data_IF_876913339815
#
_entry.id   IF_876913339815
#
_cell.length_a   1.000
_cell.length_b   1.000
_cell.length_c   1.000
_cell.angle_alpha   90.00
_cell.angle_beta   90.00
_cell.angle_gamma   90.00
#
_symmetry.space_group_name_H-M   'P 1'
#
loop_
_entity.id
_entity.type
_entity.pdbx_description
1 polymer ?
#
# COMPACT_ATOMS: atom_id res chain seq x y z
N UNK A 1 -21.96 9.69 15.94
CA UNK A 1 -20.49 9.97 15.97
C UNK A 1 -19.64 9.61 14.61
N UNK A 2 -20.35 9.12 13.49
CA UNK A 2 -19.86 9.06 12.31
C UNK A 2 -19.50 10.70 11.87
N UNK A 3 -20.25 11.28 11.47
CA UNK A 3 -20.25 12.63 11.23
C UNK A 3 -19.24 13.72 12.47
N UNK A 4 -19.23 13.41 13.34
CA UNK A 4 -17.80 13.77 14.20
C UNK A 4 -16.59 13.65 14.00
N UNK A 5 -16.56 12.35 13.45
CA UNK A 5 -15.66 11.89 12.78
C UNK A 5 -14.58 12.16 11.67
N UNK A 6 -15.54 11.86 10.19
CA UNK A 6 -15.57 12.90 9.21
C UNK A 6 -15.11 14.35 9.08
N UNK A 7 -15.73 15.17 10.34
CA UNK A 7 -15.57 16.61 10.52
C UNK A 7 -14.05 16.88 11.00
N UNK A 8 -13.94 15.83 12.21
CA UNK A 8 -12.41 15.84 12.50
C UNK A 8 -11.37 15.13 11.48
N UNK A 9 -11.44 14.32 10.41
CA UNK A 9 -10.95 13.80 9.31
C UNK A 9 -10.23 15.17 8.55
N UNK A 10 -11.72 16.13 8.18
CA UNK A 10 -12.12 17.29 7.10
C UNK A 10 -10.58 18.48 7.91
N UNK A 11 -10.93 18.83 8.89
CA UNK A 11 -10.25 19.39 9.70
C UNK A 11 -9.12 19.02 10.24
N UNK A 12 -8.19 17.63 10.35
CA UNK A 12 -6.96 16.95 10.53
C UNK A 12 -6.20 17.31 9.28
N UNK A 13 -7.09 17.49 7.42
CA UNK A 13 -6.53 17.25 6.48
C UNK A 13 -6.19 18.76 6.16
N UNK A 14 -6.66 19.81 6.41
CA UNK A 14 -7.12 21.37 6.23
C UNK A 14 -5.66 21.70 6.96
N UNK A 15 -5.45 20.95 8.29
CA UNK A 15 -4.64 21.54 9.22
C UNK A 15 -3.05 20.71 8.48
N UNK A 16 -3.10 19.68 7.94
CA UNK A 16 -1.83 19.17 7.55
C UNK A 16 -1.92 20.09 6.38
N UNK A 17 -2.63 20.56 5.07
CA UNK A 17 -2.11 21.07 4.37
C UNK A 17 -1.55 22.44 4.67
N UNK A 18 -1.74 23.22 5.82
CA UNK A 18 -2.16 24.49 6.03
C UNK A 18 -0.25 24.26 6.59
N UNK A 19 0.35 23.12 7.61
CA UNK A 19 1.38 22.64 8.17
C UNK A 19 2.16 22.52 7.13
N UNK A 20 1.87 21.72 5.95
CA UNK A 20 2.88 21.65 4.92
C UNK A 20 3.19 23.15 3.85
N UNK A 21 1.89 23.59 3.39
CA UNK A 21 2.39 25.03 3.29
C UNK A 21 3.15 25.94 3.95
N UNK A 22 2.99 26.12 5.08
CA UNK A 22 3.50 27.17 5.59
C UNK A 22 5.26 26.52 6.47
N UNK A 23 5.10 25.08 6.56
CA UNK A 23 6.29 25.39 7.54
C UNK A 23 7.41 24.04 7.00
N UNK A 24 6.83 23.25 5.49
CA UNK A 24 7.89 22.19 5.34
C UNK A 24 9.02 22.49 5.07
N UNK A 25 8.89 23.79 4.05
CA UNK A 25 10.14 24.35 3.18
C UNK A 25 11.35 24.94 4.41
N UNK A 26 10.55 25.34 5.69
CA UNK A 26 11.45 26.20 6.64
C UNK A 26 12.13 25.36 7.81
N UNK A 27 11.52 23.87 7.66
CA UNK A 27 12.53 22.65 8.53
C UNK A 27 12.99 21.79 8.02
N UNK A 28 13.97 21.28 9.21
CA UNK A 28 14.81 19.99 8.93
C UNK A 28 14.17 18.89 7.98
N UNK A 29 15.30 17.78 7.24
CA UNK A 29 14.21 16.94 7.00
C UNK A 29 14.22 16.03 8.29
N UNK A 30 14.49 15.88 8.77
CA UNK A 30 14.32 15.46 10.71
C UNK A 30 12.97 15.97 11.32
N UNK A 31 12.51 17.10 11.06
CA UNK A 31 11.59 18.12 11.49
C UNK A 31 10.19 17.35 10.52
N UNK A 32 10.69 17.64 9.58
CA UNK A 32 9.45 17.18 8.58
C UNK A 32 9.21 15.77 8.77
N UNK A 33 10.04 15.02 8.76
CA UNK A 33 9.94 13.34 8.97
C UNK A 33 8.71 13.25 11.04
N UNK A 34 9.46 13.55 11.82
CA UNK A 34 8.59 13.59 12.90
C UNK A 34 7.41 14.23 12.77
N UNK A 35 6.88 15.46 11.89
CA UNK A 35 5.25 16.06 11.73
C UNK A 35 5.00 14.95 10.61
N UNK A 36 5.12 14.67 10.12
CA UNK A 36 4.70 13.58 9.08
C UNK A 36 4.01 12.22 9.81
N UNK A 37 4.86 11.77 10.91
CA UNK A 37 5.08 10.65 11.88
C UNK A 37 3.45 10.81 12.54
N UNK A 38 3.61 11.94 13.74
CA UNK A 38 2.57 12.72 14.56
C UNK A 38 1.55 12.83 13.55
N UNK A 39 1.74 13.46 12.60
CA UNK A 39 -0.22 13.67 11.87
C UNK A 39 -0.86 12.25 11.42
N UNK A 40 0.20 10.97 10.90
CA UNK A 40 -0.07 9.75 10.41
C UNK A 40 -0.62 8.74 11.43
N UNK A 41 -0.02 9.04 13.16
CA UNK A 41 -0.84 8.69 14.15
C UNK A 41 -1.82 9.20 14.14
N UNK A 42 -2.17 10.27 13.98
CA UNK A 42 -3.25 11.29 14.44
C UNK A 42 -4.48 10.95 13.31
N UNK A 43 -4.15 10.52 12.44
CA UNK A 43 -5.03 9.70 11.27
C UNK A 43 -5.22 8.86 11.61
N UNK A 44 -4.73 7.44 11.81
CA UNK A 44 -5.24 6.13 11.97
C UNK A 44 -6.16 6.64 13.79
N UNK A 45 -5.65 7.49 14.49
CA UNK A 45 -6.55 7.64 15.81
C UNK A 45 -8.20 8.17 15.33
N UNK A 46 -8.36 9.04 14.12
CA UNK A 46 -9.47 9.65 13.86
C UNK A 46 -10.52 8.55 13.67
N UNK A 47 -9.39 7.65 11.93
CA UNK A 47 -10.14 6.73 11.95
C UNK A 47 -10.54 5.20 12.58
N UNK A 48 -10.12 5.53 14.11
CA UNK A 48 -10.29 4.36 15.17
C UNK A 48 -9.69 3.44 15.45
N UNK A 49 -8.39 3.49 14.51
CA UNK A 49 -7.16 2.21 14.30
C UNK A 49 -6.09 3.12 15.71
N UNK A 50 -5.36 1.81 15.86
CA UNK A 50 -3.91 1.95 17.00
C UNK A 50 -2.77 1.24 15.90
N UNK A 51 -2.00 1.59 15.49
CA UNK A 51 -0.62 0.83 15.12
C UNK A 51 -0.15 0.08 16.66
N UNK A 52 -0.17 -1.21 16.02
CA UNK A 52 0.93 -2.44 16.72
C UNK A 52 2.01 -2.41 15.82
N UNK A 53 3.47 -2.69 15.91
CA UNK A 53 4.74 -2.96 15.46
C UNK A 53 4.90 -4.27 16.02
N UNK A 54 5.47 -4.97 15.20
CA UNK A 54 5.96 -6.27 15.79
C UNK A 54 7.08 -6.36 14.55
N UNK A 55 8.39 -6.97 15.87
CA UNK A 55 9.82 -7.15 15.42
C UNK A 55 10.75 -6.10 15.09
N UNK A 56 10.48 -4.90 15.55
CA UNK A 56 11.01 -3.64 15.04
C UNK A 56 12.45 -3.68 15.23
N UNK A 57 13.14 -4.46 15.97
CA UNK A 57 13.92 -4.96 16.10
C UNK A 57 15.38 -5.14 14.85
N UNK A 58 14.43 -5.54 13.95
CA UNK A 58 14.64 -6.38 12.61
C UNK A 58 15.20 -4.89 11.31
N UNK A 59 14.53 -3.20 12.30
CA UNK A 59 14.22 -2.33 11.36
C UNK A 59 15.85 -2.02 11.28
N UNK A 60 15.72 -1.99 9.62
CA UNK A 60 17.38 -1.09 9.40
C UNK A 60 17.52 0.00 9.73
N UNK A 61 18.44 1.05 10.12
CA UNK A 61 18.94 2.38 10.15
C UNK A 61 18.90 2.88 8.77
N UNK A 62 19.78 2.57 8.06
CA UNK A 62 20.64 2.53 6.69
C UNK A 62 19.40 3.23 5.81
N UNK A 63 19.92 3.46 4.31
CA UNK A 63 19.09 3.52 3.38
C UNK A 63 18.48 2.54 2.85
N UNK A 64 17.31 1.97 2.52
CA UNK A 64 16.69 0.70 2.15
C UNK A 64 15.58 1.03 1.22
N UNK A 65 14.86 -0.25 0.73
CA UNK A 65 13.93 0.05 -0.21
C UNK A 65 12.80 -0.99 0.67
N UNK A 66 11.93 -0.13 1.09
CA UNK A 66 10.84 -0.78 2.16
C UNK A 66 9.68 -1.23 1.14
N UNK A 67 9.09 -2.93 1.08
CA UNK A 67 8.75 -3.14 0.44
C UNK A 67 7.01 -3.85 1.63
N UNK A 68 6.20 -3.61 1.07
CA UNK A 68 4.71 -4.06 2.01
C UNK A 68 3.89 -4.54 0.66
N UNK A 69 3.33 -5.86 1.14
CA UNK A 69 1.79 -6.05 0.51
C UNK A 69 0.96 -4.76 1.11
N UNK A 70 -0.26 -4.85 0.17
CA UNK A 70 -1.22 -3.54 -0.33
C UNK A 70 -2.56 -3.42 0.23
N UNK A 71 -3.58 -3.12 1.39
CA UNK A 71 -4.58 -3.59 1.76
C UNK A 71 -5.97 -2.52 1.74
N UNK A 72 -5.09 -1.27 1.85
CA UNK A 72 -6.12 -0.10 2.12
C UNK A 72 -5.02 1.26 1.74
N UNK A 73 -5.69 2.21 1.88
CA UNK A 73 -4.83 3.33 1.49
C UNK A 73 -4.80 3.94 2.72
N UNK A 74 -5.32 3.15 4.17
CA UNK A 74 -4.53 3.60 5.63
C UNK A 74 -2.74 2.73 5.40
N UNK A 75 -3.03 2.01 5.10
CA UNK A 75 -1.31 1.50 4.89
C UNK A 75 -0.06 2.91 4.79
N UNK A 76 -0.58 3.90 3.59
CA UNK A 76 0.49 4.71 3.93
C UNK A 76 0.80 5.46 5.38
N UNK A 77 -0.44 5.37 6.05
CA UNK A 77 -0.38 6.11 6.99
C UNK A 77 0.10 4.87 8.60
N UNK A 78 0.01 4.09 8.13
CA UNK A 78 0.88 2.77 9.43
C UNK A 78 2.20 3.05 8.68
N UNK A 79 2.56 2.80 7.51
CA UNK A 79 3.91 3.31 7.44
C UNK A 79 4.40 4.26 7.69
N UNK A 80 3.51 5.70 7.20
CA UNK A 80 4.72 6.52 7.77
C UNK A 80 4.43 7.02 9.73
N UNK A 81 3.34 5.99 10.33
CA UNK A 81 3.30 6.18 11.39
C UNK A 81 4.59 5.13 12.31
N UNK A 82 4.49 4.45 11.74
CA UNK A 82 6.41 3.69 12.12
C UNK A 82 7.67 4.28 11.78
N UNK A 83 7.16 4.71 10.46
CA UNK A 83 8.79 5.28 9.94
C UNK A 83 8.61 6.09 8.24
N UNK A 84 8.29 7.54 8.86
CA UNK A 84 7.87 8.37 7.88
C UNK A 84 8.96 7.94 6.24
N UNK A 85 8.63 7.46 5.70
CA UNK A 85 9.54 7.38 4.15
C UNK A 85 8.53 7.63 2.83
N UNK A 86 9.38 7.71 1.97
CA UNK A 86 8.52 8.34 0.57
C UNK A 86 7.68 7.41 -0.47
N UNK A 87 6.93 7.54 -0.90
CA UNK A 87 5.88 6.63 -1.57
C UNK A 87 5.88 6.09 -3.11
N UNK A 88 6.12 4.74 -3.99
CA UNK A 88 5.89 5.22 -5.40
C UNK A 88 4.14 4.77 -5.56
N UNK A 89 3.68 5.95 -6.40
CA UNK A 89 2.22 5.89 -6.41
C UNK A 89 1.94 5.82 -7.60
N UNK A 90 0.81 5.43 -8.34
CA UNK A 90 0.05 5.61 -9.39
C UNK A 90 -0.13 6.97 -10.16
N UNK A 91 0.58 7.54 -11.49
CA UNK A 91 0.17 8.96 -11.76
C UNK A 91 -0.88 9.62 -11.46
N UNK A 92 -2.17 8.87 -11.94
CA UNK A 92 -3.71 9.20 -11.40
C UNK A 92 -4.04 9.84 -10.20
N UNK A 93 -2.89 9.20 -8.91
CA UNK A 93 -3.36 10.03 -7.22
C UNK A 93 -2.46 11.45 -7.63
N UNK A 94 -2.04 11.77 -8.20
CA UNK A 94 -1.75 13.29 -8.10
C UNK A 94 -2.35 13.81 -8.68
N UNK A 95 -3.88 13.29 -9.71
CA UNK A 95 -4.87 14.42 -9.76
C UNK A 95 -5.76 14.60 -8.64
N UNK A 96 -5.58 13.60 -7.58
CA UNK A 96 -6.83 13.50 -6.61
C UNK A 96 -6.84 15.21 -5.49
N UNK A 97 -7.91 15.62 -5.76
CA UNK A 97 -8.05 16.85 -5.04
C UNK A 97 -7.55 16.69 -3.53
N UNK A 98 -6.14 17.99 -2.60
CA UNK A 98 -6.02 17.68 -1.88
C UNK A 98 -4.73 15.90 -1.84
N UNK A 99 -5.40 14.92 -1.75
CA UNK A 99 -4.45 14.12 -1.88
C UNK A 99 -3.04 14.15 -2.61
N UNK A 100 -3.39 14.48 -3.58
CA UNK A 100 -2.07 14.43 -4.89
C UNK A 100 -1.35 15.19 -4.69
N UNK A 101 -2.00 16.64 -3.60
CA UNK A 101 -0.80 17.66 -3.45
C UNK A 101 -0.33 17.37 -2.06
N UNK A 102 -1.09 16.62 -1.11
CA UNK A 102 -0.41 16.34 -0.06
C UNK A 102 0.77 15.25 -0.07
N UNK A 103 0.49 14.26 -1.21
CA UNK A 103 1.61 13.26 -2.04
C UNK A 103 2.82 13.63 -2.29
N UNK A 104 2.41 15.13 -3.20
CA UNK A 104 3.81 15.64 -3.79
C UNK A 104 4.57 16.25 -3.04
N UNK A 105 4.05 17.24 -1.82
CA UNK A 105 4.91 17.74 -0.89
C UNK A 105 5.51 16.53 0.21
N UNK A 106 5.05 15.45 0.33
CA UNK A 106 5.89 14.20 0.95
C UNK A 106 6.60 13.25 0.04
N UNK A 107 7.14 13.85 -1.17
CA UNK A 107 8.26 13.40 -1.86
C UNK A 107 7.56 12.09 -3.03
N UNK A 108 6.06 12.12 -2.40
CA UNK A 108 6.14 10.81 -3.53
C UNK A 108 6.64 10.81 -5.20
N UNK A 109 6.83 9.94 -5.52
CA UNK A 109 7.26 9.74 -6.56
C UNK A 109 6.04 8.44 -7.49
N UNK A 110 5.25 9.70 -8.25
CA UNK A 110 4.41 8.82 -9.09
C UNK A 110 4.59 8.58 -10.84
N UNK A 111 3.98 6.54 -10.65
CA UNK A 111 4.55 6.10 -11.89
C UNK A 111 3.47 5.64 -12.92
N UNK A 112 3.80 6.02 -14.04
CA UNK A 112 3.00 5.89 -15.32
C UNK A 112 3.93 4.50 -15.82
N UNK A 113 2.95 3.64 -16.04
CA UNK A 113 3.49 2.08 -16.46
C UNK A 113 3.32 2.33 -17.81
N UNK A 114 2.53 2.47 -18.31
CA UNK A 114 1.76 2.51 -19.65
C UNK A 114 3.01 3.05 -20.74
N UNK A 115 4.28 4.33 -20.08
CA UNK A 115 5.21 5.01 -20.64
C UNK A 115 6.98 3.93 -20.09
N UNK A 116 7.07 3.34 -21.29
CA UNK A 116 8.30 2.58 -20.62
C UNK A 116 9.36 3.41 -20.42
N UNK A 117 9.55 4.66 -20.96
CA UNK A 117 10.63 5.67 -20.85
C UNK A 117 10.57 6.23 -19.59
N UNK A 118 8.91 6.70 -19.84
CA UNK A 118 8.93 7.31 -17.90
C UNK A 118 9.46 6.47 -16.78
N UNK A 119 8.81 4.89 -16.81
CA UNK A 119 9.44 4.21 -16.03
C UNK A 119 10.83 3.93 -15.26
N UNK A 120 11.39 3.68 -16.60
CA UNK A 120 12.87 3.71 -16.19
C UNK A 120 13.17 4.86 -15.94
N UNK A 121 13.02 6.76 -16.08
CA UNK A 121 13.15 7.43 -15.76
C UNK A 121 12.61 7.32 -14.05
N UNK A 122 11.68 6.92 -13.22
CA UNK A 122 11.53 6.84 -12.08
C UNK A 122 12.22 5.89 -11.45
N UNK A 123 12.43 4.62 -12.17
CA UNK A 123 13.40 3.76 -11.58
C UNK A 123 14.82 3.80 -11.29
N UNK A 124 15.40 5.16 -12.14
CA UNK A 124 16.36 5.97 -11.66
C UNK A 124 16.36 6.79 -10.96
N UNK A 125 15.98 8.01 -10.87
CA UNK A 125 15.42 8.26 -9.47
C UNK A 125 14.98 7.94 -8.36
N UNK A 126 14.83 7.14 -7.84
CA UNK A 126 14.56 5.87 -6.63
C UNK A 126 15.87 4.80 -6.48
N UNK A 127 16.73 4.39 -7.38
CA UNK A 127 17.84 4.41 -7.27
C UNK A 127 18.47 5.91 -7.08
N UNK A 128 18.42 6.63 -7.24
CA UNK A 128 19.44 7.88 -6.90
C UNK A 128 19.24 8.02 -5.36
N UNK A 129 17.65 7.90 -4.95
CA UNK A 129 17.36 8.81 -3.70
C UNK A 129 17.72 7.45 -2.35
N UNK A 130 17.98 6.34 -3.21
CA UNK A 130 18.33 5.33 -2.06
C UNK A 130 20.09 5.33 -2.07
N UNK A 131 20.61 5.06 -3.14
CA UNK A 131 21.60 5.52 -3.08
C UNK A 131 22.46 6.63 -2.30
N UNK A 132 21.88 7.85 -2.25
CA UNK A 132 22.01 9.34 -1.15
C UNK A 132 21.69 8.93 0.17
N UNK A 133 21.70 7.76 0.40
CA UNK A 133 21.00 7.29 2.01
C UNK A 133 19.39 7.83 2.47
N UNK A 134 19.02 7.76 1.29
CA UNK A 134 17.10 7.81 1.47
C UNK A 134 16.35 6.52 1.86
N UNK A 135 14.95 6.91 2.14
CA UNK A 135 14.10 5.31 1.99
C UNK A 135 13.17 5.67 1.00
N UNK A 136 12.47 4.60 0.15
CA UNK A 136 11.49 4.54 -0.55
C UNK A 136 10.64 3.19 -0.25
N UNK A 137 9.34 3.68 -0.13
CA UNK A 137 8.15 2.74 -0.20
C UNK A 137 7.48 2.29 -1.20
N UNK A 138 7.55 0.71 -1.73
CA UNK A 138 6.53 0.24 -2.64
C UNK A 138 5.70 -0.79 -2.38
N UNK A 139 4.57 -0.87 -2.57
CA UNK A 139 3.43 -1.90 -2.65
C UNK A 139 3.66 -2.64 -3.99
N UNK A 140 4.53 -3.71 -4.33
CA UNK A 140 4.59 -4.14 -5.31
C UNK A 140 3.59 -4.87 -6.45
N UNK A 141 2.82 -5.26 -5.49
CA UNK A 141 1.28 -5.70 -6.04
C UNK A 141 0.71 -4.80 -6.82
N UNK A 142 1.11 -3.82 -6.65
CA UNK A 142 0.47 -2.62 -7.80
C UNK A 142 -0.86 -2.59 -7.30
N UNK A 143 -1.40 -2.86 -6.50
CA UNK A 143 -2.96 -3.03 -6.47
C UNK A 143 -3.23 -3.11 -5.05
N UNK A 144 -4.23 -2.76 -4.49
CA UNK A 144 -4.79 -3.70 -3.03
C UNK A 144 -5.32 -4.63 -3.61
N UNK A 145 -5.77 -5.65 -2.02
CA UNK A 145 -6.30 -6.73 -2.41
C UNK A 145 -7.27 -6.51 -1.19
N UNK A 146 -7.45 -7.83 -0.66
CA UNK A 146 -8.47 -8.39 1.11
C UNK A 146 -7.30 -8.48 1.77
N UNK A 147 -6.10 -8.55 2.01
CA UNK A 147 -5.36 -8.91 2.56
C UNK A 147 -5.23 -9.83 3.39
N UNK A 148 -6.25 -11.07 2.62
CA UNK A 148 -5.92 -12.71 3.27
C UNK A 148 -5.02 -13.66 2.61
N UNK A 149 -4.53 -13.14 1.13
CA UNK A 149 -3.27 -13.57 0.83
C UNK A 149 -2.32 -12.03 0.09
N UNK A 150 -1.26 -12.90 -0.37
CA UNK A 150 -0.17 -11.77 -1.22
C UNK A 150 -1.06 -12.00 -3.19
N UNK A 151 -0.56 -11.13 -3.59
CA UNK A 151 -0.54 -10.78 -4.64
C UNK A 151 0.46 -11.14 -5.75
N UNK A 152 0.52 -11.43 -6.93
CA UNK A 152 2.12 -11.76 -7.60
C UNK A 152 2.52 -10.13 -7.73
N UNK A 153 4.04 -10.36 -6.57
CA UNK A 153 4.72 -9.44 -6.83
C UNK A 153 5.58 -8.78 -8.19
N UNK A 154 5.25 -7.33 -8.69
CA UNK A 154 6.15 -6.91 -9.86
C UNK A 154 7.34 -6.75 -9.53
N UNK A 155 8.22 -7.56 -9.77
CA UNK A 155 10.27 -7.66 -9.93
C UNK A 155 10.64 -6.27 -10.49
N UNK A 156 10.00 -5.58 -11.12
CA UNK A 156 10.82 -4.34 -12.01
C UNK A 156 10.68 -3.15 -10.78
N UNK A 157 9.98 -3.35 -10.10
CA UNK A 157 10.02 -2.61 -8.72
C UNK A 157 11.17 -2.40 -7.42
N UNK A 158 12.13 -3.49 -7.87
CA UNK A 158 12.95 -3.98 -7.41
C UNK A 158 14.54 -3.54 -7.58
N UNK A 159 14.75 -3.22 -9.20
CA UNK A 159 15.64 -2.87 -10.03
C UNK A 159 16.12 -1.78 -9.01
N UNK A 160 15.85 -0.82 -8.91
CA UNK A 160 16.07 0.66 -7.68
C UNK A 160 16.94 -0.05 -6.87
N UNK A 161 16.54 -0.86 -5.96
CA UNK A 161 16.93 -1.31 -4.98
C UNK A 161 18.73 -2.17 -5.07
N UNK A 162 18.67 -2.69 -6.33
CA UNK A 162 19.73 -3.62 -6.86
C UNK A 162 20.48 -2.50 -8.06
N UNK A 163 20.18 -1.64 -7.87
CA UNK A 163 20.73 -0.29 -8.93
C UNK A 163 21.65 0.53 -7.91
N UNK A 164 21.10 0.79 -6.81
CA UNK A 164 21.67 1.35 -5.61
C UNK A 164 22.46 0.76 -4.32
N UNK A 165 22.50 -1.00 -4.64
CA UNK A 165 22.96 -1.67 -4.23
C UNK A 165 22.97 -1.25 -2.80
N UNK A 166 21.68 -1.28 -2.35
CA UNK A 166 21.20 -0.82 -0.98
C UNK A 166 19.71 -2.46 -0.65
N UNK A 167 19.91 -2.80 0.70
CA UNK A 167 19.31 -3.71 1.41
C UNK A 167 17.53 -3.07 1.12
N UNK A 168 16.98 -4.13 0.78
CA UNK A 168 15.22 -4.44 0.67
C UNK A 168 14.74 -4.37 2.34
N UNK A 169 13.55 -3.63 2.67
CA UNK A 169 13.06 -4.32 3.99
C UNK A 169 11.98 -4.30 3.58
N UNK A 170 11.72 -6.25 3.86
CA UNK A 170 10.25 -6.05 3.64
C UNK A 170 9.64 -5.69 5.18
N UNK A 171 8.30 -5.39 5.08
CA UNK A 171 7.07 -5.15 5.90
C UNK A 171 5.83 -5.84 5.60
N UNK A 172 4.93 -6.41 6.22
CA UNK A 172 3.45 -6.57 6.66
C UNK A 172 2.76 -6.31 6.99
N UNK A 173 1.64 -5.89 5.87
CA UNK A 173 0.26 -5.37 6.85
C UNK A 173 -1.19 -6.30 6.57
N UNK A 174 -1.50 -6.26 8.07
CA UNK A 174 -2.56 -6.58 8.37
C UNK A 174 -3.74 -5.77 8.94
N UNK A 175 -4.96 -6.24 9.18
CA UNK A 175 -5.86 -5.30 10.07
C UNK A 175 -6.23 -6.46 10.71
N UNK A 176 -7.17 -5.89 12.48
CA UNK A 176 -7.75 -6.96 13.24
C UNK A 176 -9.18 -5.97 13.59
N UNK A 177 -10.38 -6.76 13.69
CA UNK A 177 -11.62 -5.74 14.24
C UNK A 177 -11.38 -6.32 16.27
N UNK A 178 -12.22 -5.52 16.31
CA UNK A 178 -12.72 -5.67 17.66
C UNK A 178 -13.01 -6.95 18.54
N UNK A 179 -13.16 -7.75 17.87
CA UNK A 179 -13.48 -9.33 18.34
C UNK A 179 -12.23 -10.04 17.54
N UNK A 180 -11.21 -9.76 17.29
CA UNK A 180 -9.95 -10.32 17.70
C UNK A 180 -9.69 -10.95 16.33
N UNK A 181 -10.14 -10.58 15.47
CA UNK A 181 -9.93 -11.22 14.06
C UNK A 181 -9.44 -10.68 12.98
N UNK A 182 -8.74 -11.56 11.89
CA UNK A 182 -8.61 -10.27 10.66
C UNK A 182 -9.41 -9.59 10.10
N UNK A 183 -9.72 -8.24 9.63
CA UNK A 183 -10.46 -7.20 9.51
C UNK A 183 -10.21 -6.84 7.99
N UNK A 184 -11.13 -7.02 6.79
CA UNK A 184 -11.06 -6.69 5.81
C UNK A 184 -11.97 -5.63 5.58
N UNK A 185 -12.59 -4.87 6.88
CA UNK A 185 -13.48 -3.41 6.57
C UNK A 185 -12.28 -2.46 6.02
N UNK A 186 -11.07 -2.29 6.22
CA UNK A 186 -10.38 -1.57 5.68
C UNK A 186 -9.47 -1.69 4.18
N UNK A 187 -9.91 -2.96 3.87
CA UNK A 187 -9.87 -3.00 2.09
C UNK A 187 -9.65 -2.16 1.30
N UNK A 188 -8.90 -1.25 0.09
CA UNK A 188 -9.63 -0.99 -1.05
C UNK A 188 -9.18 -1.50 -1.96
N UNK A 189 -10.75 -2.13 -2.66
CA UNK A 189 -10.76 -3.06 -3.72
C UNK A 189 -12.45 -2.62 -4.58
N UNK A 190 -11.69 -3.29 -5.88
CA UNK A 190 -12.57 -2.96 -7.01
C UNK A 190 -12.93 -1.47 -7.42
N UNK A 191 -14.35 -0.91 -7.99
CA UNK A 191 -14.49 0.05 -8.04
C UNK A 191 -14.89 0.83 -6.57
N UNK A 192 -14.79 0.75 -5.40
CA UNK A 192 -14.80 1.01 -3.82
C UNK A 192 -14.11 2.68 -4.04
N UNK A 193 -15.25 3.70 -4.24
CA UNK A 193 -14.87 5.02 -3.91
C UNK A 193 -14.41 4.87 -2.62
N UNK A 194 -13.31 6.46 -2.47
CA UNK A 194 -12.54 6.46 -1.37
C UNK A 194 -12.94 6.90 0.03
N UNK A 195 -14.56 8.04 -0.61
CA UNK A 195 -15.80 8.28 0.72
C UNK A 195 -16.52 6.99 0.91
N UNK A 196 -16.53 5.65 0.37
CA UNK A 196 -17.07 5.29 0.63
C UNK A 196 -16.21 3.70 1.86
N UNK A 197 -15.25 3.80 1.44
CA UNK A 197 -14.01 3.17 1.96
C UNK A 197 -13.79 3.86 3.13
N UNK A 198 -13.82 5.04 3.42
CA UNK A 198 -13.65 5.74 4.47
C UNK A 198 -15.15 5.59 5.32
N UNK A 199 -16.32 5.57 5.06
CA UNK A 199 -17.77 5.06 5.59
C UNK A 199 -17.66 3.75 5.93
N UNK A 200 -17.10 2.71 5.51
CA UNK A 200 -17.42 1.50 6.33
C UNK A 200 -15.79 1.51 7.48
N UNK A 201 -15.09 1.56 7.33
CA UNK A 201 -13.74 1.90 7.79
C UNK A 201 -13.92 2.93 9.66
N UNK A 202 -15.40 3.80 9.55
CA UNK A 202 -15.47 4.71 10.62
C UNK A 202 -16.72 3.95 11.31
N UNK A 203 -17.78 3.14 10.63
CA UNK A 203 -18.72 2.12 10.72
C UNK A 203 -18.40 0.91 11.42
N UNK A 204 -17.28 0.43 11.29
CA UNK A 204 -16.49 -0.90 11.79
C UNK A 204 -15.98 -0.72 13.19
N UNK A 205 -16.22 0.16 13.73
CA UNK A 205 -15.62 0.16 15.37
C UNK A 205 -14.00 0.12 15.17
N UNK A 206 -13.19 -0.12 16.13
CA UNK A 206 -11.87 0.23 16.51
C UNK A 206 -11.50 -1.20 16.00
N UNK A 207 -9.76 -0.73 15.30
CA UNK A 207 -9.03 -1.60 14.51
C UNK A 207 -8.10 -0.98 14.86
N UNK A 208 -7.09 -2.17 14.35
CA UNK A 208 -6.07 -2.47 14.75
C UNK A 208 -4.91 -2.73 13.60
N UNK A 209 -3.82 -2.10 12.96
CA UNK A 209 -3.22 -1.94 11.91
C UNK A 209 -2.11 -2.90 12.60
N UNK A 210 -1.67 -4.01 12.49
CA UNK A 210 -0.57 -4.71 12.50
C UNK A 210 0.72 -4.22 11.47
N UNK A 211 1.74 -4.09 11.76
CA UNK A 211 2.79 -3.97 11.08
C UNK A 211 4.07 -4.86 11.73
N UNK A 212 4.20 -5.38 10.70
CA UNK A 212 5.37 -6.69 11.34
C UNK A 212 6.48 -6.47 10.45
N UNK A 213 7.92 -6.20 10.74
CA UNK A 213 9.08 -6.01 9.94
C UNK A 213 9.89 -7.16 10.36
N UNK A 214 9.63 -7.29 9.12
CA UNK A 214 10.42 -8.66 8.46
C UNK A 214 11.85 -8.59 8.61
N UNK A 215 13.07 -9.58 8.55
CA UNK A 215 14.36 -9.62 8.42
C UNK A 215 14.42 -8.78 7.01
N UNK A 216 15.52 -7.95 7.24
CA UNK A 216 16.23 -7.40 5.77
C UNK A 216 16.86 -8.27 4.74
N UNK A 217 16.63 -7.82 3.55
CA UNK A 217 17.55 -8.33 2.63
C UNK A 217 19.13 -7.93 2.00
N UNK A 218 19.76 -9.01 2.11
CA UNK A 218 21.25 -7.89 2.00
C UNK A 218 21.16 -7.53 -0.01
N UNK A 219 21.25 -6.72 0.08
CA UNK A 219 22.16 -5.90 -1.17
C UNK A 219 22.86 -7.12 -2.07
N UNK A 220 22.23 -6.88 -3.74
CA UNK A 220 22.44 -7.87 -4.34
C UNK A 220 21.56 -9.16 -4.74
N UNK A 221 22.41 -9.89 -6.09
CA UNK A 221 21.48 -10.85 -6.31
C UNK A 221 20.72 -10.05 -8.27
N UNK A 222 19.57 -10.76 -8.29
CA UNK A 222 18.54 -10.11 -9.23
C UNK A 222 17.35 -9.68 -8.87
N UNK A 223 16.68 -8.89 -9.27
CA UNK A 223 15.57 -8.33 -8.99
C UNK A 223 14.77 -9.29 -8.85
N UNK A 224 14.40 -10.38 -9.36
CA UNK A 224 13.85 -11.37 -9.29
C UNK A 224 13.40 -12.28 -8.49
N UNK A 225 14.92 -12.68 -7.89
CA UNK A 225 15.12 -13.46 -6.75
C UNK A 225 14.70 -12.77 -5.14
N UNK A 226 15.09 -11.13 -5.69
CA UNK A 226 14.64 -10.18 -4.37
C UNK A 226 13.43 -10.33 -4.18
N UNK A 227 12.71 -9.86 -5.29
CA UNK A 227 11.09 -10.32 -5.19
C UNK A 227 10.49 -11.06 -4.52
N UNK A 228 10.99 -12.23 -5.11
CA UNK A 228 10.80 -13.37 -4.47
C UNK A 228 11.24 -13.99 -3.03
N UNK A 229 12.15 -13.43 -2.44
CA UNK A 229 12.59 -13.89 -1.36
C UNK A 229 11.96 -11.98 -0.12
N UNK A 230 11.43 -11.21 -0.56
CA UNK A 230 10.65 -10.31 -0.13
C UNK A 230 9.12 -10.28 -0.37
N UNK A 231 9.09 -11.55 -1.13
CA UNK A 231 7.08 -12.06 -0.79
C UNK A 231 7.07 -13.36 -0.52
N UNK A 232 8.44 -14.22 -0.08
CA UNK A 232 8.40 -15.39 1.01
C UNK A 232 8.02 -14.86 2.28
N UNK A 233 8.92 -13.70 3.04
CA UNK A 233 9.46 -12.97 3.75
C UNK A 233 7.90 -12.57 4.38
N UNK A 234 7.29 -11.90 3.54
CA UNK A 234 5.63 -10.99 4.25
C UNK A 234 4.90 -12.08 4.14
N UNK A 235 5.17 -13.25 3.36
CA UNK A 235 3.65 -14.52 3.27
C UNK A 235 3.76 -15.42 4.73
N UNK A 236 5.46 -15.53 5.31
CA UNK A 236 5.58 -15.93 6.51
C UNK A 236 4.88 -15.29 7.67
N UNK A 237 5.28 -13.93 7.84
CA UNK A 237 4.84 -12.60 8.46
C UNK A 237 3.22 -12.62 8.34
N UNK A 238 2.49 -12.74 7.27
CA UNK A 238 1.28 -12.83 7.13
C UNK A 238 0.74 -13.91 7.69
N UNK A 239 0.96 -15.07 7.38
CA UNK A 239 0.93 -16.61 8.21
C UNK A 239 1.23 -16.34 9.76
N UNK A 240 1.85 -15.99 10.48
CA UNK A 240 2.16 -15.39 11.32
C UNK A 240 0.97 -14.65 12.18
N UNK A 241 0.97 -13.55 11.39
CA UNK A 241 -0.53 -12.38 12.21
C UNK A 241 -1.33 -13.56 12.22
N UNK A 242 -1.94 -14.02 11.42
CA UNK A 242 -3.01 -15.00 11.09
C UNK A 242 -3.43 -16.04 12.07
N UNK A 243 -2.54 -16.52 12.20
CA UNK A 243 -2.66 -17.35 13.39
C UNK A 243 -2.77 -16.80 14.48
N UNK A 244 -2.39 -15.67 15.00
CA UNK A 244 -2.44 -14.99 16.51
C UNK A 244 -3.97 -14.57 16.56
N UNK A 245 -4.53 -13.51 15.19
CA UNK A 245 -5.70 -12.95 15.12
C UNK A 245 -6.80 -13.87 14.80
N UNK A 246 -6.69 -15.03 13.88
CA UNK A 246 -7.60 -15.52 13.44
C UNK A 246 -8.31 -15.10 12.11
N UNK A 247 -8.89 -15.41 11.42
CA UNK A 247 -9.24 -15.43 9.95
C UNK A 247 -10.34 -14.44 9.54
N UNK A 248 -11.06 -13.42 9.11
CA UNK A 248 -12.09 -12.73 8.45
C UNK A 248 -13.26 -14.11 8.60
N UNK A 249 -14.59 -13.55 9.30
CA UNK A 249 -15.64 -14.35 9.13
C UNK A 249 -16.29 -14.12 7.46
N UNK A 250 -17.32 -15.52 7.21
CA UNK A 250 -17.76 -15.12 5.83
C UNK A 250 -18.38 -14.32 5.89
N UNK A 251 -19.28 -13.73 6.88
CA UNK A 251 -20.02 -12.64 6.90
C UNK A 251 -19.33 -11.20 6.33
N UNK A 252 -18.29 -10.99 6.92
CA UNK A 252 -17.31 -9.54 6.76
C UNK A 252 -16.74 -9.82 5.05
N UNK A 253 -16.25 -11.01 5.11
CA UNK A 253 -15.64 -11.34 3.44
C UNK A 253 -17.18 -10.81 2.23
N UNK A 254 -18.37 -11.74 2.65
CA UNK A 254 -19.46 -11.08 1.61
C UNK A 254 -19.38 -9.93 1.64
N UNK A 255 -19.63 -8.85 2.84
CA UNK A 255 -20.26 -7.05 3.05
C UNK A 255 -19.05 -6.53 2.18
N UNK A 256 -17.84 -7.05 2.04
CA UNK A 256 -16.17 -6.41 1.48
C UNK A 256 -16.77 -6.68 -0.25
N UNK A 257 -17.40 -7.92 -0.59
CA UNK A 257 -17.68 -8.23 -2.03
C UNK A 257 -19.11 -7.52 -2.84
N UNK A 258 -19.92 -6.91 -1.67
CA UNK A 258 -21.04 -6.49 -2.28
C UNK A 258 -20.79 -4.60 -2.48
N UNK A 259 -19.06 -4.40 -1.32
CA UNK A 259 -18.91 -2.98 -1.78
C UNK A 259 -18.10 -2.38 -2.83
N UNK A 260 -17.34 -3.54 -3.06
CA UNK A 260 -16.08 -3.81 -4.20
C UNK A 260 -16.85 -4.36 -4.98
N UNK A 261 -17.88 -5.32 -5.89
CA UNK A 261 -17.94 -5.21 -6.67
C UNK A 261 -19.64 -5.74 -6.85
N UNK A 262 -20.38 -4.30 -7.13
CA UNK A 262 -21.47 -4.17 -7.32
C UNK A 262 -22.41 -5.39 -7.99
N UNK A 263 -23.24 -6.01 -7.93
CA UNK A 263 -24.14 -6.79 -8.86
C UNK A 263 -24.53 -6.68 -10.31
N UNK A 264 -24.18 -4.94 -10.68
CA UNK A 264 -24.57 -5.10 -12.18
C UNK A 264 -23.42 -5.35 -13.15
N UNK A 265 -21.75 -5.79 -12.77
CA UNK A 265 -21.22 -6.71 -13.73
C UNK A 265 -20.95 -8.31 -13.82
N UNK A 266 -21.39 -9.09 -12.93
CA UNK A 266 -21.68 -10.35 -13.03
C UNK A 266 -22.39 -11.14 -13.73
N UNK A 267 -23.59 -10.55 -14.59
CA UNK A 267 -24.59 -10.60 -15.39
C UNK A 267 -24.28 -10.57 -16.98
N UNK A 268 -23.33 -10.23 -17.67
CA UNK A 268 -22.62 -9.65 -19.04
C UNK A 268 -21.68 -10.63 -19.27
N UNK A 269 -20.98 -11.30 -18.72
CA UNK A 269 -19.56 -11.98 -19.31
C UNK A 269 -19.79 -13.43 -19.37
N UNK A 270 -21.09 -14.17 -19.29
CA UNK A 270 -20.83 -15.77 -19.01
C UNK A 270 -21.87 -16.37 -20.08
N UNK A 271 -21.90 -15.77 -21.40
CA UNK A 271 -22.98 -16.64 -22.39
C UNK A 271 -21.77 -15.93 -23.95
N UNK A 272 -21.73 -16.86 -24.56
CA UNK A 272 -20.65 -17.13 -25.75
C UNK A 272 -19.24 -17.20 -26.13
N UNK A 273 -18.74 -17.55 -26.30
CA UNK A 273 -18.63 -18.69 -27.68
C UNK A 273 -18.27 -19.77 -27.84
N UNK A 274 -18.55 -21.30 -27.91
CA UNK A 274 -17.96 -22.05 -28.16
C UNK A 274 -17.79 -22.07 -29.28
N UNK A 275 -16.66 -21.05 -30.11
CA UNK A 275 -16.56 -21.74 -31.71
C UNK A 275 -15.59 -22.63 -32.03
N UNK A 276 -16.29 -23.50 -32.80
CA UNK A 276 -15.95 -24.87 -33.56
C UNK A 276 -14.72 -24.51 -34.70
N UNK A 277 -14.50 -25.28 -34.11
CA UNK A 277 -13.00 -25.52 -35.43
C UNK A 277 -13.90 -25.81 -36.74
N UNK A 278 -13.00 -25.09 -37.62
CA UNK A 278 -13.66 -25.58 -39.08
C UNK A 278 -11.69 -25.85 -40.01
N UNK A 279 -11.62 -26.75 -40.85
CA UNK A 279 -9.96 -26.88 -41.21
C UNK A 279 -9.88 -26.27 -42.67
N UNK A 280 -8.81 -26.12 -42.52
CA UNK A 280 -8.42 -24.83 -43.45
C UNK A 280 -7.85 -25.94 -45.00
N UNK A 281 -8.25 -25.43 -45.82
CA UNK A 281 -8.16 -26.37 -46.58
C UNK A 281 -6.60 -26.04 -47.62
N UNK A 282 -6.48 -27.07 -47.74
CA UNK A 282 -4.58 -27.22 -48.51
C UNK A 282 -4.25 -26.18 -50.22
N UNK A 283 -3.88 -25.49 -50.08
CA UNK A 283 -2.80 -25.24 -51.14
C UNK A 283 -2.09 -26.35 -51.49
N UNK A 284 -2.24 -27.24 -53.02
CA UNK A 284 -1.60 -27.25 -53.51
C UNK A 284 -1.18 -26.86 -55.05
N UNK A 285 0.12 -26.63 -55.49
CA UNK A 285 0.50 -25.57 -56.73
C UNK A 285 2.19 -24.81 -55.99
#
# INVERSE_FOLDING_TARGET
MIAFRKLRLVFHLLRGMVIVALRFSHVTPARRAEMTRRWSIKMLRICGMRLVVHNDGARLDASALVVGNHVSWLDIYAVNAWRPTPFVSKAEVRQWPVVGWLAEKLDTVFLQREKRTEAMRIMHEMAERLRTGGLMCVFPEGTTSDGQELLPFHANLFQAAVSAGCAVQPICLMYEDASGRQSVAPAYTGDLSLGKSLDVVLRGGPLVAHLYVCEPIAPGGDRRATSAAARDAIAAALATLQEKVGKPTAESLAELQKHAYPATELGAGAAGEATTDAPVPGREG
#
